data_IF_595535398835
#
_entry.id   IF_595535398835
#
_cell.length_a   1.000
_cell.length_b   1.000
_cell.length_c   1.000
_cell.angle_alpha   90.00
_cell.angle_beta   90.00
_cell.angle_gamma   90.00
#
_symmetry.space_group_name_H-M   'P 1'
#
loop_
_entity.id
_entity.type
_entity.pdbx_description
1 polymer ?
#
# COMPACT_ATOMS: atom_id res chain seq x y z
N UNK A 1 -14.58 -10.15 -7.09
CA UNK A 1 -13.79 -10.09 -8.55
C UNK A 1 -12.81 -11.10 -8.09
N UNK A 2 -12.11 -10.96 -7.27
CA UNK A 2 -11.20 -11.84 -6.64
C UNK A 2 -11.90 -12.24 -5.12
N UNK A 3 -11.59 -13.94 -5.36
CA UNK A 3 -12.13 -14.69 -4.18
C UNK A 3 -11.00 -15.62 -3.43
N UNK A 4 -10.16 -15.31 -2.80
CA UNK A 4 -9.38 -16.43 -1.82
C UNK A 4 -10.09 -16.90 -0.65
N UNK A 5 -9.67 -18.60 -0.87
CA UNK A 5 -9.75 -19.35 0.33
C UNK A 5 -8.68 -19.92 0.94
N UNK A 6 -7.97 -19.80 2.67
CA UNK A 6 -6.67 -19.84 3.03
C UNK A 6 -5.64 -20.70 2.00
N UNK A 7 -5.30 -19.47 1.27
CA UNK A 7 -4.26 -19.05 0.25
C UNK A 7 -3.47 -18.87 0.72
N UNK A 8 -2.49 -20.16 0.51
CA UNK A 8 -1.16 -20.22 1.06
C UNK A 8 0.23 -20.48 0.01
N UNK A 9 1.19 -20.33 -0.13
CA UNK A 9 2.38 -19.60 -0.67
C UNK A 9 3.32 -19.99 0.06
N UNK A 10 4.30 -21.13 -0.23
CA UNK A 10 5.39 -21.54 0.74
C UNK A 10 6.49 -21.73 -0.27
N UNK A 11 7.65 -21.09 -0.24
CA UNK A 11 8.99 -21.64 -0.73
C UNK A 11 9.74 -21.89 -0.05
N UNK A 12 10.97 -22.01 -0.51
CA UNK A 12 11.74 -23.29 0.21
C UNK A 12 12.45 -22.16 1.55
N UNK A 13 12.33 -21.29 1.58
CA UNK A 13 13.25 -20.24 2.74
C UNK A 13 11.95 -19.57 3.87
N UNK A 14 10.70 -18.96 2.64
CA UNK A 14 9.81 -18.40 2.59
C UNK A 14 8.73 -18.88 2.64
N UNK A 15 7.58 -18.41 3.73
CA UNK A 15 6.31 -18.22 3.29
C UNK A 15 5.84 -16.85 3.21
N UNK A 16 5.54 -17.08 1.96
CA UNK A 16 4.68 -15.87 1.30
C UNK A 16 3.67 -15.37 1.44
N UNK A 17 2.56 -16.47 1.29
CA UNK A 17 1.42 -16.27 1.64
C UNK A 17 0.76 -17.34 3.19
N UNK A 18 0.34 -17.22 4.11
CA UNK A 18 -0.09 -17.82 5.24
C UNK A 18 -1.71 -17.54 5.31
N UNK A 19 -2.72 -18.84 4.83
CA UNK A 19 -3.78 -19.24 5.21
C UNK A 19 -4.73 -17.72 4.05
N UNK A 20 -4.07 -17.10 3.40
CA UNK A 20 -4.80 -15.56 3.19
C UNK A 20 -6.27 -15.87 2.43
N UNK A 21 -7.16 -15.35 2.95
CA UNK A 21 -8.72 -15.29 2.69
C UNK A 21 -9.02 -14.02 2.74
N UNK A 22 -9.49 -13.42 1.63
CA UNK A 22 -10.30 -12.39 1.17
C UNK A 22 -11.30 -12.74 -0.01
N UNK A 23 -11.96 -11.55 -0.20
CA UNK A 23 -13.63 -11.50 -0.86
C UNK A 23 -12.93 -10.06 -1.18
N UNK A 24 -12.69 -10.02 -2.50
CA UNK A 24 -12.34 -8.44 -3.40
C UNK A 24 -13.70 -8.14 -4.13
N UNK A 25 -14.80 -6.80 -4.21
CA UNK A 25 -15.71 -6.26 -4.86
C UNK A 25 -15.27 -5.62 -5.95
N UNK A 26 -16.06 -5.95 -7.12
CA UNK A 26 -16.11 -4.86 -8.21
C UNK A 26 -15.50 -3.15 -7.75
N UNK A 27 -14.40 -2.78 -8.30
CA UNK A 27 -14.22 -1.01 -7.84
C UNK A 27 -12.47 -1.07 -8.31
N UNK A 28 -12.14 -0.04 -7.16
CA UNK A 28 -11.04 0.13 -7.45
C UNK A 28 -10.31 -0.41 -5.96
N UNK A 29 -9.39 -1.36 -6.04
CA UNK A 29 -9.03 -2.37 -4.41
C UNK A 29 -7.60 -1.29 -4.58
N UNK A 30 -7.26 -0.68 -3.62
CA UNK A 30 -5.62 -0.60 -3.26
C UNK A 30 -4.92 -2.18 -2.21
N UNK A 31 -4.29 -2.74 -2.71
CA UNK A 31 -3.36 -4.05 -1.81
C UNK A 31 -2.40 -3.69 -1.33
N UNK A 32 -2.52 -3.37 -0.29
CA UNK A 32 -1.24 -2.65 0.84
C UNK A 32 -0.35 -3.30 1.55
N UNK A 33 0.93 -3.37 2.00
CA UNK A 33 1.64 -3.84 2.69
C UNK A 33 3.34 -3.62 2.36
N UNK A 34 4.28 -4.15 3.68
CA UNK A 34 5.44 -3.70 3.22
C UNK A 34 6.35 -3.96 2.21
N UNK A 35 7.29 -4.14 1.97
CA UNK A 35 7.92 -4.78 0.70
C UNK A 35 8.53 -6.52 1.46
N UNK A 36 7.96 -7.45 0.41
CA UNK A 36 7.93 -8.66 0.91
C UNK A 36 6.82 -9.50 1.15
N UNK A 37 5.86 -8.67 1.54
CA UNK A 37 4.42 -8.95 2.36
C UNK A 37 3.50 -9.84 1.91
N UNK A 38 3.66 -10.58 0.36
CA UNK A 38 3.68 -11.27 -0.40
C UNK A 38 2.51 -10.59 -1.66
N UNK A 39 2.37 -9.43 -1.88
CA UNK A 39 2.17 -8.67 -3.05
C UNK A 39 2.28 -9.29 -3.86
N UNK A 40 3.31 -9.12 -4.62
CA UNK A 40 3.37 -9.60 -5.72
C UNK A 40 3.12 -11.24 -6.41
N UNK A 41 2.90 -12.23 -4.90
CA UNK A 41 3.28 -13.24 -4.71
C UNK A 41 1.82 -14.01 -5.08
N UNK A 42 0.73 -13.15 -4.59
CA UNK A 42 -0.85 -13.49 -4.65
C UNK A 42 -1.01 -12.46 -5.92
N UNK A 43 -0.55 -11.62 -6.89
CA UNK A 43 -0.76 -11.50 -7.75
C UNK A 43 -0.64 -12.46 -9.35
N UNK A 44 0.84 -12.73 -8.91
CA UNK A 44 1.28 -14.58 -9.71
C UNK A 44 0.34 -15.29 -9.77
N UNK A 45 -0.14 -15.70 -8.28
CA UNK A 45 -0.86 -16.95 -8.19
C UNK A 45 -2.64 -16.50 -8.84
N UNK A 46 -3.21 -15.60 -8.89
CA UNK A 46 -4.12 -14.84 -9.18
C UNK A 46 -4.19 -14.76 -10.94
N UNK A 47 -2.80 -14.75 -11.44
CA UNK A 47 -3.01 -14.75 -12.45
C UNK A 47 -2.76 -16.00 -13.44
N UNK A 48 -2.43 -17.11 -12.47
CA UNK A 48 -2.38 -18.67 -12.79
C UNK A 48 -0.25 -18.67 -13.20
N UNK A 49 0.42 -17.93 -12.68
CA UNK A 49 1.98 -17.65 -13.23
C UNK A 49 2.17 -18.70 -11.99
N UNK A 50 1.77 -19.00 -11.09
CA UNK A 50 2.63 -19.33 -10.18
C UNK A 50 1.83 -20.47 -9.04
N UNK A 51 1.70 -21.61 -8.85
CA UNK A 51 1.22 -22.11 -8.47
C UNK A 51 0.81 -21.88 -6.39
N UNK A 52 0.15 -22.09 -6.34
CA UNK A 52 -0.74 -22.37 -4.83
C UNK A 52 0.21 -23.55 -4.11
N UNK A 53 -0.16 -23.35 -2.74
CA UNK A 53 0.63 -24.04 -1.84
C UNK A 53 -0.49 -25.52 -1.75
N UNK A 54 -1.07 -24.54 -0.56
CA UNK A 54 -2.51 -25.03 -0.17
C UNK A 54 -4.15 -24.02 -0.33
N UNK A 55 -4.95 -23.90 -0.54
CA UNK A 55 -6.29 -22.93 -0.67
C UNK A 55 -6.50 -22.97 -1.83
N UNK A 56 -7.47 -21.88 -2.37
CA UNK A 56 -8.24 -21.72 -3.81
C UNK A 56 -8.43 -20.38 -3.78
N UNK A 57 -8.33 -20.09 -4.92
CA UNK A 57 -8.31 -18.89 -6.19
C UNK A 57 -9.25 -18.41 -7.15
N UNK A 58 -10.24 -17.81 -6.80
CA UNK A 58 -11.09 -17.04 -8.10
C UNK A 58 -10.86 -15.90 -8.63
N UNK A 59 -10.87 -15.66 -9.95
CA UNK A 59 -10.63 -14.76 -10.46
C UNK A 59 -11.86 -14.06 -11.83
N UNK A 60 -12.80 -13.10 -11.09
CA UNK A 60 -14.25 -13.54 -12.14
C UNK A 60 -14.76 -14.85 -12.32
N UNK A 61 -15.18 -14.76 -11.19
CA UNK A 61 -15.46 -16.66 -11.18
C UNK A 61 -15.15 -17.72 -11.53
N UNK A 62 -13.57 -17.92 -11.94
CA UNK A 62 -12.68 -18.69 -12.54
C UNK A 62 -11.56 -19.44 -11.53
N UNK A 63 -11.68 -20.30 -11.46
CA UNK A 63 -10.62 -21.21 -10.87
C UNK A 63 -8.77 -20.78 -11.72
N UNK A 64 -8.47 -20.62 -10.87
CA UNK A 64 -6.95 -19.52 -11.22
C UNK A 64 -5.78 -21.35 -11.50
N UNK A 65 -6.05 -22.42 -11.02
CA UNK A 65 -5.69 -23.14 -11.17
C UNK A 65 -5.96 -24.04 -12.63
N UNK A 66 -7.20 -24.01 -13.13
CA UNK A 66 -7.73 -25.07 -13.94
C UNK A 66 -8.43 -23.60 -15.13
N UNK A 67 -8.48 -22.59 -14.80
CA UNK A 67 -9.48 -21.81 -16.19
C UNK A 67 -7.65 -20.18 -16.63
N UNK A 68 -6.83 -20.58 -15.93
CA UNK A 68 -5.14 -19.56 -16.04
C UNK A 68 -5.32 -18.95 -17.46
N UNK A 69 -5.78 -19.80 -18.74
CA UNK A 69 -5.83 -19.37 -19.71
C UNK A 69 -6.80 -17.84 -19.81
N UNK A 70 -7.80 -18.68 -19.71
CA UNK A 70 -9.33 -17.41 -19.66
C UNK A 70 -9.31 -16.25 -18.78
N UNK A 71 -8.39 -16.57 -17.78
CA UNK A 71 -8.36 -15.85 -16.67
C UNK A 71 -7.49 -14.05 -17.36
N UNK A 72 -6.19 -14.64 -18.45
CA UNK A 72 -5.55 -14.17 -18.60
C UNK A 72 -6.00 -13.07 -20.04
N UNK A 73 -7.17 -14.34 -20.82
CA UNK A 73 -7.41 -13.38 -21.63
C UNK A 73 -8.51 -12.31 -20.92
N UNK A 74 -8.95 -12.37 -19.95
CA UNK A 74 -9.86 -11.09 -19.60
C UNK A 74 -9.00 -10.04 -18.80
N UNK A 75 -7.82 -10.20 -18.11
CA UNK A 75 -7.45 -9.04 -17.09
C UNK A 75 -5.92 -8.80 -17.94
N UNK A 76 -6.17 -7.82 -17.20
CA UNK A 76 -4.30 -6.58 -17.52
C UNK A 76 -3.53 -6.60 -16.46
N UNK A 77 -2.33 -6.76 -16.87
CA UNK A 77 -1.56 -6.73 -16.03
C UNK A 77 -0.19 -5.65 -16.07
N UNK A 78 0.05 -5.24 -14.97
CA UNK A 78 1.17 -4.08 -15.26
C UNK A 78 2.26 -4.92 -14.12
N UNK A 79 3.23 -4.70 -14.55
CA UNK A 79 4.29 -5.07 -13.83
C UNK A 79 5.22 -3.80 -13.16
N UNK A 80 5.54 -4.31 -12.24
CA UNK A 80 6.43 -3.24 -10.98
C UNK A 80 7.67 -2.88 -11.95
N UNK A 81 8.14 -4.20 -12.35
CA UNK A 81 9.68 -3.97 -13.31
C UNK A 81 9.81 -3.18 -14.47
N UNK A 82 11.00 -2.65 -14.86
CA UNK A 82 10.56 -1.94 -16.38
C UNK A 82 10.97 -3.60 -17.25
N UNK A 83 9.74 -3.62 -18.30
CA UNK A 83 9.60 -4.45 -19.00
C UNK A 83 9.48 -3.91 -20.57
N UNK A 84 9.68 -3.16 -20.92
CA UNK A 84 9.84 -2.09 -22.02
C UNK A 84 10.67 -2.12 -22.94
N UNK A 85 10.68 -2.49 -24.58
CA UNK A 85 11.68 -2.51 -25.35
C UNK A 85 12.04 -1.17 -25.83
N UNK A 86 13.31 -0.84 -25.86
CA UNK A 86 13.36 0.96 -25.50
C UNK A 86 14.01 1.07 -26.77
N UNK A 87 14.08 0.20 -28.28
CA UNK A 87 14.35 0.83 -29.49
C UNK A 87 13.12 0.73 -30.33
N UNK A 88 11.72 0.52 -29.88
CA UNK A 88 10.16 0.82 -30.32
C UNK A 88 9.94 0.99 -29.54
N UNK A 89 8.54 2.27 -30.62
CA UNK A 89 7.97 3.19 -30.07
C UNK A 89 6.46 2.61 -28.95
N UNK A 90 5.98 3.07 -28.43
CA UNK A 90 5.04 2.67 -28.01
C UNK A 90 3.81 2.23 -28.41
N UNK A 91 3.70 2.98 -30.03
CA UNK A 91 2.50 2.43 -30.93
C UNK A 91 3.01 1.31 -31.43
N UNK A 92 4.29 1.07 -31.31
CA UNK A 92 4.97 -0.33 -32.19
C UNK A 92 4.61 -2.20 -30.92
N UNK A 93 4.98 -1.56 -29.57
CA UNK A 93 4.68 -2.12 -28.31
C UNK A 93 3.41 -2.43 -28.22
N UNK A 94 2.48 -1.51 -28.08
CA UNK A 94 1.26 -1.32 -27.70
C UNK A 94 0.46 -2.18 -28.31
N UNK A 95 0.75 -2.24 -30.04
CA UNK A 95 -0.03 -2.84 -30.65
C UNK A 95 0.39 -4.18 -31.24
N UNK A 96 1.70 -4.42 -30.75
CA UNK A 96 1.93 -5.99 -30.82
C UNK A 96 1.33 -6.73 -29.21
N UNK A 97 1.25 -6.04 -28.52
CA UNK A 97 0.71 -6.76 -26.86
C UNK A 97 -0.50 -6.62 -27.32
N UNK A 98 -1.41 -6.03 -28.16
CA UNK A 98 -2.87 -6.11 -28.28
C UNK A 98 -3.34 -7.44 -29.34
N UNK A 99 -1.91 -7.36 -30.24
CA UNK A 99 -2.23 -8.62 -31.15
C UNK A 99 -1.76 -10.03 -30.38
N UNK A 100 -0.75 -9.63 -29.15
CA UNK A 100 -0.76 -11.21 -28.70
C UNK A 100 -1.71 -11.45 -27.83
N UNK A 101 -2.54 -10.57 -27.70
CA UNK A 101 -4.14 -10.60 -26.95
C UNK A 101 -5.02 -11.16 -27.65
N UNK A 102 -4.60 -11.56 -29.34
CA UNK A 102 -6.00 -12.42 -29.80
C UNK A 102 -6.71 -11.08 -30.73
N UNK A 103 -6.44 -9.67 -30.80
CA UNK A 103 -6.99 -9.11 -31.76
C UNK A 103 -6.52 -8.90 -32.82
N UNK A 104 -7.59 -8.74 -33.78
CA UNK A 104 -7.06 -8.52 -35.77
C UNK A 104 -6.49 -7.38 -36.04
N UNK A 105 -5.04 -7.50 -36.77
CA UNK A 105 -4.65 -6.34 -37.04
C UNK A 105 -5.20 -4.64 -37.20
N UNK A 106 -6.35 -5.06 -37.37
CA UNK A 106 -7.11 -3.20 -37.51
C UNK A 106 -7.38 -3.06 -36.10
N UNK A 107 -7.98 -3.80 -35.40
CA UNK A 107 -8.53 -3.25 -34.16
C UNK A 107 -7.65 -2.99 -33.14
N UNK A 108 -6.10 -4.05 -33.23
CA UNK A 108 -4.94 -3.58 -32.16
C UNK A 108 -4.49 -2.01 -33.01
N UNK A 109 -4.65 -2.09 -34.24
CA UNK A 109 -3.91 -0.26 -34.16
C UNK A 109 -4.87 0.89 -33.36
N UNK A 110 -6.11 0.46 -34.21
CA UNK A 110 -7.27 1.08 -33.70
C UNK A 110 -7.66 1.35 -31.60
N UNK A 111 -7.73 0.26 -31.38
CA UNK A 111 -7.24 0.45 -29.74
C UNK A 111 -6.07 0.96 -29.29
N UNK A 112 -4.99 0.39 -29.71
CA UNK A 112 -4.03 1.03 -29.37
C UNK A 112 -3.27 3.04 -29.39
N UNK A 113 -4.23 3.16 -30.25
CA UNK A 113 -4.05 4.93 -30.70
C UNK A 113 -5.35 5.73 -29.77
N UNK A 114 -6.31 4.49 -29.52
CA UNK A 114 -7.51 5.20 -28.36
C UNK A 114 -6.56 5.11 -27.36
N UNK A 115 -6.07 3.79 -26.85
CA UNK A 115 -5.69 3.44 -25.63
C UNK A 115 -4.69 4.26 -24.90
N UNK A 116 -3.59 4.64 -25.78
CA UNK A 116 -2.34 5.91 -25.97
C UNK A 116 -2.70 7.56 -25.59
N UNK A 117 -4.39 7.68 -26.30
CA UNK A 117 -4.76 8.74 -25.89
C UNK A 117 -5.26 8.88 -24.85
N UNK A 118 -5.64 7.57 -24.28
CA UNK A 118 -6.63 7.76 -22.97
C UNK A 118 -5.46 7.96 -21.35
N UNK A 119 -4.27 7.40 -22.21
CA UNK A 119 -3.23 7.32 -21.05
C UNK A 119 -2.40 9.17 -21.01
N UNK A 120 -2.71 9.54 -21.98
CA UNK A 120 -2.12 11.02 -22.50
C UNK A 120 -0.49 10.96 -22.76
N UNK A 121 -0.53 10.11 -23.80
CA UNK A 121 0.80 9.27 -24.76
C UNK A 121 0.61 9.80 -26.24
N UNK A 122 -0.59 10.56 -26.77
CA UNK A 122 -0.70 11.04 -27.91
C UNK A 122 0.14 11.15 -28.59
N UNK A 123 0.76 12.41 -28.33
CA UNK A 123 2.00 12.99 -29.26
C UNK A 123 3.17 12.12 -28.91
N UNK A 124 3.31 11.53 -28.21
CA UNK A 124 4.82 10.83 -28.05
C UNK A 124 4.76 9.68 -28.27
N UNK A 125 3.95 9.07 -28.93
CA UNK A 125 3.72 7.59 -29.40
C UNK A 125 4.14 7.03 -30.31
N UNK A 126 4.82 7.64 -31.26
CA UNK A 126 5.90 7.57 -32.23
C UNK A 126 7.14 7.31 -32.04
N UNK A 127 7.31 8.03 -30.66
CA UNK A 127 9.06 8.22 -30.06
C UNK A 127 9.47 6.82 -29.38
N UNK A 128 10.38 6.29 -30.01
CA UNK A 128 11.12 5.20 -29.18
C UNK A 128 11.12 5.22 -27.11
N UNK A 129 10.63 4.02 -27.13
CA UNK A 129 10.30 4.25 -25.77
C UNK A 129 11.77 4.67 -24.77
N UNK A 130 12.88 4.14 -25.20
CA UNK A 130 14.19 5.00 -24.49
C UNK A 130 14.44 6.22 -24.36
N UNK A 131 13.93 6.86 -24.86
CA UNK A 131 13.52 8.53 -24.36
C UNK A 131 12.68 8.90 -23.54
N UNK A 132 12.07 8.05 -23.23
CA UNK A 132 10.32 8.35 -21.94
C UNK A 132 11.05 8.55 -20.97
N UNK A 133 10.06 9.34 -20.13
CA UNK A 133 10.86 9.80 -18.17
C UNK A 133 10.03 8.32 -17.87
N UNK A 134 10.02 8.82 -16.61
CA UNK A 134 9.72 7.35 -15.63
C UNK A 134 8.04 7.64 -15.91
N UNK A 135 7.48 8.58 -16.17
CA UNK A 135 6.17 8.76 -15.81
C UNK A 135 5.42 8.33 -17.23
N UNK A 136 6.10 8.49 -18.67
CA UNK A 136 5.77 8.21 -19.51
C UNK A 136 5.90 6.58 -19.87
N UNK A 137 7.06 6.20 -19.60
CA UNK A 137 6.97 4.81 -18.78
C UNK A 137 5.79 3.89 -18.39
N UNK A 138 5.33 4.39 -17.23
CA UNK A 138 4.36 3.89 -16.41
C UNK A 138 2.87 4.10 -17.45
N UNK A 139 2.45 4.93 -18.08
CA UNK A 139 1.67 4.92 -18.72
C UNK A 139 1.99 4.06 -19.63
N UNK A 140 2.79 3.78 -20.77
CA UNK A 140 2.89 2.84 -21.53
C UNK A 140 3.01 1.37 -20.69
N UNK A 141 3.28 1.08 -20.03
CA UNK A 141 2.84 -0.08 -19.08
C UNK A 141 1.33 -0.39 -19.02
N UNK A 142 0.66 1.01 -18.40
CA UNK A 142 -0.79 0.96 -18.09
C UNK A 142 -1.54 0.86 -19.56
N UNK A 143 -0.91 1.42 -20.73
CA UNK A 143 -1.86 1.28 -21.63
C UNK A 143 -1.68 -0.44 -22.26
N UNK A 144 -0.49 -0.84 -22.45
CA UNK A 144 -0.22 -2.35 -22.36
C UNK A 144 -1.07 -3.30 -21.81
N UNK A 145 -1.53 -3.13 -20.46
CA UNK A 145 -2.36 -3.68 -19.43
C UNK A 145 -3.90 -3.48 -20.09
N UNK A 146 -4.50 -2.56 -20.62
CA UNK A 146 -5.76 -1.87 -20.80
C UNK A 146 -5.84 -2.23 -22.31
N UNK A 147 -5.19 -2.20 -23.35
CA UNK A 147 -5.63 -2.24 -24.87
C UNK A 147 -6.40 -3.27 -25.23
N UNK A 148 -6.59 -4.65 -24.60
CA UNK A 148 -7.27 -6.01 -25.06
C UNK A 148 -9.00 -5.76 -24.76
N UNK A 149 -9.06 -4.27 -23.62
CA UNK A 149 -10.13 -4.25 -22.85
C UNK A 149 -10.53 -5.20 -21.60
N UNK A 150 -9.81 -5.21 -20.95
CA UNK A 150 -9.81 -6.26 -19.67
C UNK A 150 -11.12 -6.04 -18.97
N UNK A 151 -11.64 -6.91 -18.21
CA UNK A 151 -12.69 -6.91 -17.44
C UNK A 151 -12.06 -6.32 -15.65
N UNK A 152 -10.67 -6.90 -15.36
CA UNK A 152 -9.82 -6.33 -14.24
C UNK A 152 -8.73 -6.19 -14.67
N UNK A 153 -7.92 -5.30 -14.20
CA UNK A 153 -6.56 -5.26 -14.07
C UNK A 153 -5.93 -4.81 -12.87
N UNK A 154 -4.38 -5.84 -12.97
CA UNK A 154 -3.75 -5.84 -11.75
C UNK A 154 -2.60 -4.50 -11.83
N UNK A 155 -2.11 -3.91 -11.28
CA UNK A 155 -1.20 -2.48 -11.21
C UNK A 155 -0.42 -3.32 -9.76
N UNK A 156 1.00 -3.45 -10.96
CA UNK A 156 2.23 -3.50 -9.61
C UNK A 156 2.97 -2.36 -9.18
N UNK A 157 2.62 -1.72 -7.74
CA UNK A 157 3.31 -0.64 -8.05
C UNK A 157 3.32 0.36 -8.88
N UNK A 158 2.37 0.85 -9.45
CA UNK A 158 2.31 1.89 -10.40
C UNK A 158 3.06 3.73 -10.18
N UNK A 159 2.77 3.73 -9.51
CA UNK A 159 3.35 4.81 -9.04
C UNK A 159 5.05 5.31 -8.60
N UNK A 160 5.46 3.75 -8.25
CA UNK A 160 6.99 3.81 -8.43
C UNK A 160 8.03 4.57 -9.36
N UNK A 161 8.67 5.45 -8.78
CA UNK A 161 9.80 5.87 -9.28
C UNK A 161 9.19 7.50 -9.56
N UNK A 162 7.60 7.57 -9.19
CA UNK A 162 7.11 8.69 -9.99
C UNK A 162 7.56 10.18 -8.72
N UNK A 163 7.68 11.03 -9.19
CA UNK A 163 7.58 12.57 -8.44
C UNK A 163 5.90 12.92 -7.82
N UNK A 164 5.91 13.35 -6.79
CA UNK A 164 4.32 13.95 -6.24
C UNK A 164 3.56 13.81 -7.70
N UNK A 165 3.84 14.47 -8.12
CA UNK A 165 2.66 15.54 -9.38
C UNK A 165 2.34 13.76 -10.28
N UNK A 166 3.79 13.43 -11.15
CA UNK A 166 3.03 12.57 -11.68
C UNK A 166 2.36 11.13 -11.59
N UNK A 167 2.53 11.20 -9.70
CA UNK A 167 1.95 10.14 -8.76
C UNK A 167 0.29 10.39 -8.74
N UNK A 168 -0.34 11.71 -8.49
CA UNK A 168 -1.48 12.27 -8.48
C UNK A 168 -2.37 12.10 -9.63
N UNK A 169 -1.28 12.52 -10.78
CA UNK A 169 -1.71 12.11 -12.64
C UNK A 169 -1.84 10.85 -12.53
N UNK A 170 -1.12 9.83 -12.29
CA UNK A 170 -1.19 8.12 -12.25
C UNK A 170 -2.09 7.50 -11.50
N UNK A 171 -2.32 8.44 -10.18
CA UNK A 171 -3.52 7.63 -9.45
C UNK A 171 -4.74 8.28 -9.91
N UNK A 172 -4.84 9.46 -10.69
CA UNK A 172 -6.10 10.13 -11.50
C UNK A 172 -6.27 8.98 -13.14
N UNK A 173 -5.49 8.98 -13.42
CA UNK A 173 -5.42 7.90 -15.01
C UNK A 173 -6.44 6.34 -14.36
N UNK A 174 -6.21 5.74 -12.91
CA UNK A 174 -6.43 4.63 -12.52
C UNK A 174 -7.78 5.10 -12.25
N UNK A 175 -8.01 5.82 -11.15
CA UNK A 175 -9.90 6.43 -11.43
C UNK A 175 -10.31 6.24 -12.03
N UNK A 176 -10.08 7.02 -13.18
CA UNK A 176 -10.54 6.87 -14.64
C UNK A 176 -10.78 5.65 -15.13
N UNK A 177 -9.67 4.66 -15.19
CA UNK A 177 -9.84 3.40 -15.96
C UNK A 177 -11.20 2.26 -15.37
N UNK A 178 -11.72 2.61 -13.70
CA UNK A 178 -12.78 2.42 -13.53
C UNK A 178 -14.01 2.91 -13.70
N UNK A 179 -13.82 4.90 -13.97
CA UNK A 179 -15.46 4.77 -13.85
C UNK A 179 -15.91 5.42 -15.18
N UNK A 180 -14.94 5.41 -16.25
CA UNK A 180 -15.08 6.04 -17.60
C UNK A 180 -15.21 4.38 -18.26
N UNK A 181 -14.65 3.14 -18.01
CA UNK A 181 -14.54 2.27 -18.32
C UNK A 181 -15.19 0.66 -17.73
N UNK A 182 -15.55 0.76 -16.40
CA UNK A 182 -16.27 0.16 -15.60
C UNK A 182 -14.90 -0.95 -15.50
N UNK A 183 -13.52 -0.98 -15.80
CA UNK A 183 -13.09 -2.11 -15.58
C UNK A 183 -12.59 -1.90 -13.77
N UNK A 184 -12.47 -3.15 -13.17
CA UNK A 184 -12.05 -3.31 -12.10
C UNK A 184 -10.67 -3.14 -11.94
N UNK A 185 -10.42 -2.83 -10.74
CA UNK A 185 -8.35 -2.46 -10.42
C UNK A 185 -8.39 -3.10 -9.30
N UNK A 186 -7.01 -3.91 -9.27
CA UNK A 186 -6.06 -3.92 -8.38
C UNK A 186 -5.01 -3.64 -8.45
N UNK A 187 -4.54 -2.37 -7.42
CA UNK A 187 -3.82 -1.42 -6.88
C UNK A 187 -2.87 -2.24 -5.91
N UNK A 188 -1.48 -2.31 -6.27
CA UNK A 188 -0.41 -2.65 -4.97
C UNK A 188 -0.05 -1.52 -4.71
N UNK A 189 0.32 -0.69 -3.47
CA UNK A 189 1.41 0.29 -3.18
C UNK A 189 1.97 -0.06 -1.92
N UNK A 190 2.71 0.29 -1.42
CA UNK A 190 3.39 0.43 -0.11
C UNK A 190 2.85 1.73 0.66
N UNK A 191 2.67 2.89 -0.42
CA UNK A 191 2.44 4.17 0.43
C UNK A 191 0.75 4.56 0.60
N UNK A 192 0.18 4.43 1.58
CA UNK A 192 -1.46 3.89 2.15
C UNK A 192 -2.27 5.20 1.90
N UNK A 193 -1.56 6.22 2.12
CA UNK A 193 -2.34 7.59 1.48
C UNK A 193 -2.21 8.55 0.43
N UNK A 194 -1.84 7.44 -0.77
CA UNK A 194 -1.83 7.44 -1.97
C UNK A 194 -3.04 6.23 -2.08
N UNK A 195 -3.52 5.41 -1.60
CA UNK A 195 -4.55 4.64 -2.06
C UNK A 195 -6.00 4.84 -1.43
N UNK A 196 -5.78 5.60 0.11
CA UNK A 196 -7.09 6.18 0.56
C UNK A 196 -7.92 7.34 -0.39
N UNK A 197 -6.90 8.38 -1.61
CA UNK A 197 -8.07 8.85 -2.49
C UNK A 197 -8.65 8.44 -3.43
N UNK A 198 -8.05 6.81 -3.94
CA UNK A 198 -8.21 6.22 -5.29
C UNK A 198 -9.01 5.20 -5.14
N UNK A 199 -8.72 4.37 -4.28
CA UNK A 199 -9.36 3.25 -3.58
C UNK A 199 -11.07 3.68 -3.05
N UNK A 200 -11.97 2.21 -3.38
CA UNK A 200 -12.84 2.17 -3.14
C UNK A 200 -12.77 1.04 -1.73
N UNK A 201 -11.67 0.41 -1.73
CA UNK A 201 -11.85 -0.58 -0.53
C UNK A 201 -10.13 -0.48 -0.44
N UNK A 202 -10.18 -0.84 0.66
CA UNK A 202 -8.20 -1.46 0.65
C UNK A 202 -8.05 -3.04 1.55
N UNK A 203 -6.76 -3.41 0.83
CA UNK A 203 -6.68 -4.81 1.81
C UNK A 203 -5.21 -4.83 2.15
N UNK A 204 -5.35 -4.58 3.37
CA UNK A 204 -3.96 -4.53 4.24
C UNK A 204 -3.30 -6.54 4.47
N UNK A 205 -2.26 -6.25 4.09
CA UNK A 205 -1.37 -7.86 4.27
C UNK A 205 -0.12 -7.55 4.66
N UNK A 206 0.20 -8.23 6.05
CA UNK A 206 1.78 -8.50 6.36
C UNK A 206 2.08 -9.65 6.45
N UNK A 207 3.63 -9.82 6.32
CA UNK A 207 3.60 -11.45 6.72
C UNK A 207 2.98 -12.77 5.38
N UNK A 208 2.30 -12.12 4.74
CA UNK A 208 1.44 -12.88 3.73
C UNK A 208 0.14 -13.38 4.69
N UNK A 209 -0.08 -12.98 5.52
CA UNK A 209 -1.33 -13.04 6.44
C UNK A 209 -2.42 -11.51 5.76
N UNK A 210 -3.95 -11.60 5.99
CA UNK A 210 -4.75 -10.46 5.71
C UNK A 210 -4.60 -9.97 7.56
N UNK A 211 -4.00 -8.66 7.00
CA UNK A 211 -4.38 -7.72 8.63
C UNK A 211 -5.86 -7.18 8.48
N UNK A 212 -6.27 -6.72 7.63
CA UNK A 212 -7.64 -5.92 7.26
C UNK A 212 -7.90 -5.74 5.79
N UNK A 213 -9.02 -5.91 5.89
CA UNK A 213 -10.28 -5.58 4.80
C UNK A 213 -11.15 -4.95 4.80
N UNK A 214 -11.58 -3.61 4.41
CA UNK A 214 -12.29 -2.78 4.66
C UNK A 214 -12.44 -1.78 3.22
N UNK A 215 -13.87 -1.27 3.13
CA UNK A 215 -14.32 0.04 2.37
C UNK A 215 -13.02 1.27 3.01
N UNK A 216 -12.91 1.67 1.92
CA UNK A 216 -12.18 3.45 2.31
C UNK A 216 -12.89 4.28 3.18
N UNK A 217 -14.03 4.54 3.02
CA UNK A 217 -14.74 5.09 3.90
C UNK A 217 -14.52 4.76 5.83
N UNK A 218 -14.70 3.91 5.43
CA UNK A 218 -14.32 3.16 7.15
C UNK A 218 -12.84 3.29 7.74
N UNK A 219 -11.96 3.42 6.92
CA UNK A 219 -10.62 4.23 7.22
C UNK A 219 -10.51 5.08 7.65
N UNK A 220 -11.17 6.43 6.89
CA UNK A 220 -11.16 7.77 6.96
C UNK A 220 -12.04 8.42 7.89
N UNK A 221 -12.85 6.77 8.63
CA UNK A 221 -13.77 7.73 9.75
C UNK A 221 -13.16 8.46 10.86
N UNK A 222 -13.38 9.93 10.83
CA UNK A 222 -13.41 10.99 11.93
C UNK A 222 -13.37 10.24 13.02
N UNK A 223 -12.65 9.91 13.95
CA UNK A 223 -12.61 9.67 15.31
C UNK A 223 -13.03 10.62 15.90
N UNK A 224 -13.67 10.29 17.11
CA UNK A 224 -14.48 11.15 18.17
C UNK A 224 -13.42 12.21 18.78
N UNK A 225 -12.02 11.86 18.18
CA UNK A 225 -11.29 12.46 18.93
C UNK A 225 -10.39 14.09 18.20
N UNK A 226 -10.28 15.10 19.16
CA UNK A 226 -9.57 16.24 18.62
C UNK A 226 -8.26 16.56 19.30
N UNK A 227 -7.24 16.51 17.98
CA UNK A 227 -6.08 17.12 18.30
C UNK A 227 -6.00 18.20 17.76
N UNK A 228 -5.07 18.57 19.74
CA UNK A 228 -5.09 20.03 20.26
C UNK A 228 -3.73 20.65 20.12
N UNK A 229 -3.18 21.64 19.75
CA UNK A 229 -2.14 22.20 20.07
C UNK A 229 -2.12 23.82 20.33
N UNK A 230 -1.21 23.60 21.63
CA UNK A 230 -1.34 25.13 22.60
C UNK A 230 0.47 25.77 22.21
N UNK A 231 0.24 26.93 22.30
CA UNK A 231 1.46 27.53 22.71
C UNK A 231 1.55 27.56 24.73
N UNK A 232 2.90 27.46 24.50
CA UNK A 232 3.51 27.65 26.25
C UNK A 232 3.33 29.30 26.33
N UNK A 233 3.11 29.50 27.66
CA UNK A 233 2.93 30.92 28.51
C UNK A 233 3.92 31.54 28.77
N UNK A 234 4.35 32.43 29.60
CA UNK A 234 4.81 32.97 31.02
C UNK A 234 4.56 32.00 32.48
N UNK A 235 2.71 32.33 32.24
CA UNK A 235 2.52 31.51 33.34
C UNK A 235 1.89 30.08 33.27
N UNK A 236 2.19 29.73 31.90
CA UNK A 236 2.07 28.34 31.85
C UNK A 236 3.10 27.83 31.04
N UNK A 237 4.46 27.39 30.94
CA UNK A 237 6.23 26.77 30.49
C UNK A 237 5.63 25.49 29.60
N UNK A 238 4.81 24.50 30.54
CA UNK A 238 4.29 23.54 29.71
C UNK A 238 2.66 23.60 29.49
N UNK A 239 1.98 24.37 28.39
CA UNK A 239 0.91 24.66 27.81
C UNK A 239 0.06 23.42 27.41
N UNK A 240 0.78 22.39 27.06
CA UNK A 240 -0.23 21.25 26.81
C UNK A 240 -0.62 20.27 27.86
N UNK A 241 0.36 20.36 29.07
CA UNK A 241 -0.13 19.75 30.58
C UNK A 241 -1.28 20.27 31.17
N UNK A 242 -1.22 21.73 31.40
CA UNK A 242 -2.34 22.54 31.60
C UNK A 242 -3.02 22.76 31.48
N UNK A 243 -3.43 22.45 29.79
CA UNK A 243 -4.68 22.02 29.23
C UNK A 243 -4.98 20.75 29.27
N UNK A 244 -4.00 19.98 29.42
CA UNK A 244 -4.80 18.49 29.99
C UNK A 244 -5.48 18.63 31.05
N UNK A 245 -4.94 19.03 32.17
CA UNK A 245 -5.07 18.89 33.48
C UNK A 245 -6.13 19.76 33.95
N UNK A 246 -6.99 20.88 33.22
CA UNK A 246 -7.74 21.44 33.04
C UNK A 246 -9.18 20.47 32.28
N UNK A 247 -9.00 19.59 31.19
CA UNK A 247 -9.83 19.21 30.53
C UNK A 247 -10.26 17.86 31.27
N UNK A 248 -9.02 17.41 32.05
CA UNK A 248 -9.58 16.20 33.01
C UNK A 248 -10.08 16.59 33.77
N UNK A 249 -10.43 18.20 34.52
CA UNK A 249 -10.87 18.01 35.83
C UNK A 249 -12.29 18.95 35.52
N UNK A 250 -12.46 18.88 33.89
CA UNK A 250 -13.44 19.04 33.94
C UNK A 250 -14.48 17.71 33.02
N UNK A 251 -13.79 16.60 33.10
CA UNK A 251 -14.22 15.64 32.83
C UNK A 251 -14.20 15.05 31.46
N UNK A 252 -13.37 15.69 30.68
CA UNK A 252 -13.08 15.13 29.35
C UNK A 252 -12.27 13.98 29.41
N UNK A 253 -11.84 13.43 28.59
CA UNK A 253 -10.90 11.91 28.42
C UNK A 253 -9.94 12.45 27.33
N UNK A 254 -8.96 12.62 28.41
CA UNK A 254 -7.46 12.60 27.41
C UNK A 254 -6.36 12.32 27.65
N UNK A 255 -5.77 12.22 25.89
CA UNK A 255 -4.46 11.60 26.14
C UNK A 255 -3.08 12.00 25.48
N UNK A 256 -1.79 12.30 26.19
CA UNK A 256 -0.44 12.69 24.79
C UNK A 256 -0.03 12.11 24.49
N UNK A 257 -0.26 10.51 24.38
CA UNK A 257 -0.10 9.63 23.36
C UNK A 257 -1.16 9.32 22.40
N UNK A 258 -1.45 9.07 21.12
CA UNK A 258 -2.10 8.36 20.34
C UNK A 258 -2.18 7.06 20.36
N UNK A 259 -2.97 6.68 21.23
CA UNK A 259 -2.60 4.82 21.47
C UNK A 259 -2.74 4.05 20.28
N UNK A 260 -1.40 3.54 19.81
CA UNK A 260 -1.05 3.13 18.51
C UNK A 260 -0.58 3.96 17.41
N UNK A 261 -0.27 5.25 17.42
CA UNK A 261 0.37 5.88 16.49
C UNK A 261 2.15 5.67 17.09
N UNK A 262 2.68 4.83 16.29
CA UNK A 262 3.95 5.20 16.24
C UNK A 262 4.30 6.13 15.76
N UNK A 263 5.45 6.73 16.96
CA UNK A 263 6.06 8.18 17.14
C UNK A 263 6.63 8.43 16.01
N UNK A 264 5.91 9.57 15.07
CA UNK A 264 6.60 11.11 14.74
C UNK A 264 6.51 11.92 15.43
N UNK A 265 7.00 12.01 16.74
CA UNK A 265 6.97 13.04 17.01
C UNK A 265 8.25 13.93 16.65
N UNK A 266 8.02 14.94 15.97
CA UNK A 266 8.32 16.70 15.82
C UNK A 266 7.57 17.20 17.47
N UNK A 267 8.48 17.22 18.37
CA UNK A 267 8.66 18.36 19.72
C UNK A 267 7.47 19.30 19.53
N UNK A 268 6.02 18.67 19.75
CA UNK A 268 4.86 19.66 19.34
C UNK A 268 3.98 19.22 20.64
N UNK A 269 3.19 20.05 21.67
CA UNK A 269 2.70 20.13 22.52
C UNK A 269 1.41 19.53 21.82
N UNK A 270 0.81 18.59 21.35
CA UNK A 270 -0.26 18.15 20.56
C UNK A 270 -1.17 17.12 21.90
N UNK A 271 -1.89 17.42 22.06
CA UNK A 271 -3.48 16.69 22.93
C UNK A 271 -4.05 16.13 21.83
N UNK A 272 -4.59 14.82 22.76
CA UNK A 272 -5.83 14.23 21.77
C UNK A 272 -7.11 14.38 23.20
N UNK A 273 -8.34 14.79 22.62
CA UNK A 273 -9.14 14.58 23.68
C UNK A 273 -10.42 13.98 22.86
N UNK A 274 -10.90 13.09 23.36
CA UNK A 274 -12.16 12.86 22.89
C UNK A 274 -13.52 13.53 22.89
N UNK A 275 -14.20 13.18 21.81
CA UNK A 275 -15.18 14.53 21.35
C UNK A 275 -15.89 13.98 20.96
N UNK A 276 -16.97 13.27 21.83
CA UNK A 276 -18.51 13.00 21.35
C UNK A 276 -19.06 13.64 20.86
N UNK A 277 -19.21 14.80 20.96
CA UNK A 277 -20.35 16.19 20.36
C UNK A 277 -19.56 17.75 20.04
N UNK A 278 -20.45 18.35 19.77
CA UNK A 278 -20.03 19.42 19.61
C UNK A 278 -19.79 20.30 20.40
N UNK A 279 -20.45 19.80 21.96
CA UNK A 279 -19.88 20.30 23.49
C UNK A 279 -18.30 20.36 23.63
N UNK A 280 -17.89 19.31 22.91
CA UNK A 280 -16.37 19.14 23.43
C UNK A 280 -15.40 20.55 22.60
N UNK A 281 -15.73 21.01 21.56
CA UNK A 281 -15.17 21.85 20.76
C UNK A 281 -15.00 23.17 21.74
N UNK A 282 -16.62 23.28 22.23
CA UNK A 282 -16.35 24.90 23.31
C UNK A 282 -15.97 24.17 24.63
N UNK A 283 -15.84 23.31 24.86
CA UNK A 283 -15.50 23.14 25.91
C UNK A 283 -13.83 23.15 26.28
N UNK A 284 -12.91 22.98 24.92
CA UNK A 284 -11.64 22.88 24.69
C UNK A 284 -11.06 23.86 24.33
N UNK A 285 -12.51 25.12 23.42
CA UNK A 285 -12.00 26.14 23.25
C UNK A 285 -11.91 27.53 24.04
N UNK A 286 -12.73 26.97 25.47
CA UNK A 286 -13.07 28.07 26.60
C UNK A 286 -11.87 27.52 27.63
N UNK A 287 -11.81 26.55 27.49
CA UNK A 287 -10.68 25.87 28.98
C UNK A 287 -9.06 26.95 28.01
N UNK A 288 -9.26 26.48 26.55
CA UNK A 288 -7.61 27.27 26.17
C UNK A 288 -7.91 28.33 26.55
N UNK A 289 -8.90 29.28 26.37
CA UNK A 289 -9.24 30.91 26.27
C UNK A 289 -8.78 31.12 28.07
N UNK A 290 -9.56 30.13 28.81
CA UNK A 290 -9.94 30.01 30.61
C UNK A 290 -8.01 30.29 30.97
N UNK A 291 -7.32 29.53 30.34
CA UNK A 291 -5.92 29.10 30.64
C UNK A 291 -4.99 30.56 29.96
N UNK A 292 -5.32 31.20 29.10
CA UNK A 292 -4.70 32.51 28.60
C UNK A 292 -3.80 31.78 27.36
N UNK A 293 -3.71 30.70 27.10
CA UNK A 293 -2.77 30.16 26.07
C UNK A 293 -3.50 30.23 24.64
N UNK A 294 -2.30 30.26 23.95
CA UNK A 294 -2.75 30.21 22.56
C UNK A 294 -3.08 29.05 21.58
N UNK A 295 -4.21 29.08 20.58
CA UNK A 295 -4.92 27.53 19.96
C UNK A 295 -4.02 27.77 19.20
N UNK A 296 -2.95 26.78 18.53
CA UNK A 296 -2.30 26.36 17.10
C UNK A 296 -3.06 25.86 16.53
N UNK A 297 -3.48 24.99 16.71
CA UNK A 297 -4.13 23.69 16.03
C UNK A 297 -5.63 23.43 17.05
N UNK A 298 -6.82 23.30 16.00
CA UNK A 298 -7.97 22.28 16.66
C UNK A 298 -8.53 21.47 15.62
N UNK A 299 -8.14 20.56 15.45
CA UNK A 299 -8.40 19.72 14.03
C UNK A 299 -9.55 18.26 14.92
N UNK A 300 -10.52 17.71 14.34
CA UNK A 300 -10.92 15.97 14.14
C UNK A 300 -9.53 15.50 13.81
N UNK A 301 -9.18 14.39 14.79
CA UNK A 301 -8.46 13.54 14.28
C UNK A 301 -9.35 12.58 13.11
N UNK A 302 -8.72 12.20 11.98
CA UNK A 302 -9.11 11.17 11.04
C UNK A 302 -8.02 9.67 11.28
N UNK A 303 -8.29 8.76 11.83
CA UNK A 303 -7.39 7.35 11.62
C UNK A 303 -6.74 7.44 9.91
N UNK A 304 -5.37 7.28 10.32
CA UNK A 304 -4.82 7.22 9.02
C UNK A 304 -4.68 5.86 9.13
N UNK A 305 -4.52 5.08 7.67
CA UNK A 305 -4.46 3.51 7.19
C UNK A 305 -3.07 3.28 8.33
N UNK A 306 -2.20 4.02 8.35
CA UNK A 306 -0.85 3.71 8.84
C UNK A 306 -0.60 3.53 10.25
N UNK A 307 -1.66 3.77 10.99
CA UNK A 307 -1.71 3.48 12.46
C UNK A 307 -2.70 2.18 12.73
N UNK A 308 -2.44 1.40 11.47
CA UNK A 308 -2.69 -0.18 11.75
C UNK A 308 -1.96 -0.88 11.81
N UNK A 309 -0.53 -0.55 11.13
CA UNK A 309 0.47 -1.22 11.22
C UNK A 309 1.13 -0.84 12.13
N UNK A 310 1.16 -0.12 13.29
CA UNK A 310 1.85 0.38 14.50
C UNK A 310 1.46 -0.09 15.95
N UNK A 311 0.22 -1.19 15.62
CA UNK A 311 -0.56 -1.51 16.15
C UNK A 311 -0.60 -3.34 16.55
N UNK A 312 -0.18 -4.03 15.37
CA UNK A 312 0.55 -4.82 15.15
C UNK A 312 1.81 -5.40 15.53
N UNK A 313 2.85 -4.10 15.22
CA UNK A 313 3.98 -4.23 15.99
C UNK A 313 4.23 -4.16 16.97
N UNK A 314 3.69 -3.30 17.72
CA UNK A 314 3.37 -3.53 19.37
C UNK A 314 2.89 -4.81 20.22
N UNK A 315 2.03 -5.23 19.32
CA UNK A 315 1.31 -6.77 19.54
C UNK A 315 2.41 -7.76 18.89
N UNK A 316 3.41 -7.82 18.35
CA UNK A 316 4.63 -8.59 18.57
C UNK A 316 5.68 -8.50 19.51
N UNK A 317 5.61 -7.99 19.55
CA UNK A 317 6.80 -7.50 19.89
C UNK A 317 7.25 -7.76 22.13
N UNK A 318 6.68 -8.59 22.34
CA UNK A 318 7.73 -9.53 23.64
C UNK A 318 8.74 -10.11 23.12
N UNK A 319 10.03 -9.80 23.04
CA UNK A 319 11.47 -10.75 23.41
C UNK A 319 11.02 -11.84 24.39
N UNK A 320 10.43 -13.02 24.13
CA UNK A 320 11.19 -14.20 25.29
C UNK A 320 12.64 -14.27 25.51
N UNK A 321 12.52 -14.23 27.01
CA UNK A 321 13.68 -14.00 27.70
C UNK A 321 14.37 -15.45 27.77
N UNK A 322 15.10 -16.02 26.91
CA UNK A 322 16.48 -17.08 27.00
C UNK A 322 16.89 -16.73 28.58
N UNK A 323 17.00 -18.08 29.51
CA UNK A 323 17.73 -18.38 30.22
C UNK A 323 19.06 -18.16 30.29
N UNK A 324 20.11 -17.27 30.64
CA UNK A 324 21.59 -17.59 30.74
C UNK A 324 22.07 -18.81 31.36
N UNK A 325 22.02 -20.06 30.83
CA UNK A 325 22.86 -21.22 31.59
C UNK A 325 24.20 -20.76 31.43
N UNK A 326 24.84 -20.57 32.89
CA UNK A 326 26.11 -20.46 33.07
C UNK A 326 26.95 -21.88 32.79
N UNK A 327 28.03 -21.36 32.62
CA UNK A 327 29.62 -21.66 33.24
C UNK A 327 30.30 -23.31 32.85
N UNK A 328 31.20 -23.58 32.34
CA UNK A 328 32.22 -24.05 33.19
C UNK A 328 33.07 -23.83 32.57
N UNK A 329 34.34 -24.43 32.64
CA UNK A 329 35.41 -23.79 32.01
C UNK A 329 37.02 -24.67 31.59
N UNK A 330 37.74 -24.66 31.02
CA UNK A 330 38.83 -25.28 30.79
C UNK A 330 39.84 -25.96 29.33
N UNK A 331 40.40 -25.03 28.81
CA UNK A 331 41.95 -25.49 28.75
C UNK A 331 42.26 -26.89 28.37
N UNK A 332 43.68 -27.02 27.58
CA UNK A 332 44.71 -26.04 26.99
C UNK A 332 45.22 -26.29 25.34
N UNK A 333 45.96 -25.49 25.10
CA UNK A 333 46.93 -25.80 24.02
C UNK A 333 47.40 -27.14 23.24
N UNK A 334 47.58 -27.22 21.94
CA UNK A 334 48.79 -27.72 21.21
C UNK A 334 49.02 -26.87 20.32
N UNK A 335 50.01 -26.45 20.04
CA UNK A 335 50.97 -26.39 19.02
C UNK A 335 51.63 -27.47 18.06
N UNK A 336 51.76 -27.30 16.85
CA UNK A 336 52.72 -27.46 15.82
C UNK A 336 52.03 -27.55 14.81
N UNK A 337 52.75 -26.58 13.81
CA UNK A 337 54.06 -26.44 13.10
C UNK A 337 54.42 -27.35 11.47
N UNK A 338 54.25 -26.40 10.68
CA UNK A 338 55.56 -27.24 9.54
C UNK A 338 54.50 -27.80 8.53
N UNK A 339 55.42 -26.90 7.41
CA UNK A 339 55.02 -27.39 6.35
C UNK A 339 54.70 -27.27 4.66
N UNK A 340 55.22 -26.71 3.64
CA UNK A 340 54.66 -26.31 2.36
C UNK A 340 54.89 -27.25 1.70
N UNK A 341 54.66 -27.36 0.26
CA UNK A 341 54.95 -27.70 -1.14
C UNK A 341 53.71 -27.31 -1.59
N UNK A 342 53.66 -26.33 -2.22
CA UNK A 342 53.82 -26.83 -3.83
C UNK A 342 53.06 -27.39 -5.03
N UNK A 343 53.06 -26.95 -6.02
CA UNK A 343 52.84 -26.95 -7.28
C UNK A 343 51.66 -28.62 -8.14
N UNK A 344 50.65 -28.18 -8.40
CA UNK A 344 50.11 -28.37 -10.09
C UNK A 344 48.94 -27.52 -10.55
#
# INVERSE_FOLDING_TARGET
>A
VIVTESLSKRYPRVTALDRLSVDIAPGVTGLVGANGAGKSTLIKILLGLAPATEGTAHVLGLDVTKDGSTIRERVGYMPEHDCLPPDVSATEFVVHMARMSGLPPTAARERTADTLRHVGLYEERYRPIGGYSTGMKQRVKLAQALVHDPQLVFLDEPTNGLDPVGRDEMLGLIRRVHTDFGISVLVTSHLLGELERTCDHVVVIDGGKLLRSSATDEFTQVTTSLAVEVTDTDTHPDGTEALRAALVSAGAAVSTDAAGAASVVSSGHLLYVEAPGEETYDLVRDTVAGLGLGLIRMEQRRHRIAEVFSTADAAAGTPATVPATAGAPGAPHATQDGGAHDAA
#
